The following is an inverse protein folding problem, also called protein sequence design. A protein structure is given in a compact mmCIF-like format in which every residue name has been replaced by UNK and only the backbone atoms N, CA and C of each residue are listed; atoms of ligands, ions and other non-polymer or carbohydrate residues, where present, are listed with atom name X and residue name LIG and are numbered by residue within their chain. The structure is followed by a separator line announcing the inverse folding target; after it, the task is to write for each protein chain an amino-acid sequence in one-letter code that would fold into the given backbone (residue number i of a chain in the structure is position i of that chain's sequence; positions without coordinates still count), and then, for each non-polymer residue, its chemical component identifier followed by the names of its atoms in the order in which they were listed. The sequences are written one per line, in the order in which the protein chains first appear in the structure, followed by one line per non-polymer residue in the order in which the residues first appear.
data_IF_278449610382
#
_entry.id   IF_278449610382
#
_cell.length_a   1.000
_cell.length_b   1.000
_cell.length_c   1.000
_cell.angle_alpha   90.00
_cell.angle_beta   90.00
_cell.angle_gamma   90.00
#
_symmetry.space_group_name_H-M   'P 1'
#
loop_
_entity.id
_entity.type
_entity.pdbx_description
1 polymer ?
#
# COMPACT_ATOMS: atom_id res chain seq x y z
N UNK A 1 -10.76 16.15 14.20
CA UNK A 1 -10.37 15.53 13.59
C UNK A 1 -8.78 15.45 13.29
N UNK A 2 -8.07 16.43 13.29
CA UNK A 2 -6.67 16.75 12.86
C UNK A 2 -5.11 15.93 13.45
N UNK A 3 -5.55 15.56 15.28
CA UNK A 3 -4.62 14.63 15.51
C UNK A 3 -4.03 13.21 15.22
N UNK A 4 -5.08 12.40 14.55
CA UNK A 4 -5.15 11.35 13.99
C UNK A 4 -4.52 11.37 12.81
N UNK A 5 -4.17 12.39 11.65
CA UNK A 5 -4.11 12.73 10.71
C UNK A 5 -2.30 13.03 11.09
N UNK A 6 -2.19 14.23 11.74
CA UNK A 6 -0.78 14.15 12.20
C UNK A 6 0.18 12.92 12.67
N UNK A 7 -0.64 12.10 13.81
CA UNK A 7 -0.15 11.18 14.00
C UNK A 7 0.55 10.29 12.54
N UNK A 8 -0.42 9.82 11.74
CA UNK A 8 -0.23 9.05 10.49
C UNK A 8 0.46 9.81 9.40
N UNK A 9 0.83 11.09 9.56
CA UNK A 9 1.56 11.99 8.69
C UNK A 9 3.03 11.61 9.40
N UNK A 10 3.36 11.84 10.75
CA UNK A 10 4.54 11.21 11.62
C UNK A 10 5.09 10.20 11.39
N UNK A 11 4.06 9.33 11.52
CA UNK A 11 4.53 7.54 11.52
C UNK A 11 5.08 7.13 9.87
N UNK A 12 4.18 8.50 9.08
CA UNK A 12 5.08 7.55 7.46
C UNK A 12 6.32 8.24 7.58
N UNK A 13 6.35 9.53 7.86
CA UNK A 13 7.94 10.14 7.99
C UNK A 13 9.16 9.69 8.89
N UNK A 14 8.52 9.15 9.83
CA UNK A 14 9.77 7.66 10.89
C UNK A 14 9.87 6.69 9.77
N UNK A 15 8.78 5.63 8.88
CA UNK A 15 8.95 4.84 8.27
C UNK A 15 9.81 4.90 7.20
N UNK A 16 9.56 6.21 5.89
CA UNK A 16 10.27 6.35 5.29
C UNK A 16 11.69 6.81 5.46
N UNK A 17 12.30 7.87 6.81
CA UNK A 17 13.32 8.14 7.36
C UNK A 17 14.47 6.38 7.38
N UNK A 18 13.96 5.39 7.60
CA UNK A 18 14.16 3.91 7.95
C UNK A 18 14.45 3.19 7.00
N UNK A 19 13.46 2.92 5.80
CA UNK A 19 13.07 2.69 4.55
C UNK A 19 14.43 3.35 3.06
N UNK A 20 15.68 2.75 3.15
CA UNK A 20 16.28 3.58 2.15
C UNK A 20 16.00 3.01 0.62
N UNK A 21 15.08 2.03 0.55
CA UNK A 21 14.01 1.61 -1.29
C UNK A 21 13.29 0.76 -0.80
N UNK A 22 11.78 1.53 -1.29
CA UNK A 22 10.58 1.08 -1.18
C UNK A 22 9.85 0.85 -1.94
N UNK A 23 9.32 -0.49 -2.55
CA UNK A 23 8.57 -1.38 -3.17
C UNK A 23 7.17 -1.07 -3.27
N UNK A 24 6.44 -0.06 -3.99
CA UNK A 24 4.58 0.15 -3.49
C UNK A 24 4.25 -1.17 -4.62
N UNK A 25 3.68 -1.82 -4.61
CA UNK A 25 2.66 -3.04 -5.26
C UNK A 25 1.13 -2.43 -5.59
N UNK A 26 0.90 -2.28 -6.24
CA UNK A 26 -0.47 -1.97 -6.54
C UNK A 26 -1.66 -3.36 -8.30
N UNK A 27 -2.59 -3.05 -7.92
CA UNK A 27 -3.39 -4.52 -8.65
C UNK A 27 -3.96 -3.03 -9.62
N UNK A 28 -4.09 -2.04 -9.86
CA UNK A 28 -5.01 -0.75 -10.35
C UNK A 28 -3.67 0.05 -11.58
N UNK A 29 -3.97 -0.47 -12.49
CA UNK A 29 -3.01 -0.12 -13.77
C UNK A 29 -2.85 1.09 -14.28
N UNK A 30 -3.89 1.81 -13.84
CA UNK A 30 -4.32 3.62 -13.61
C UNK A 30 -3.24 4.56 -12.80
N UNK A 31 -2.78 3.54 -11.98
CA UNK A 31 -1.99 4.48 -10.61
C UNK A 31 -1.30 4.21 -11.18
N UNK A 32 -1.15 3.16 -11.07
CA UNK A 32 0.32 2.69 -11.65
C UNK A 32 1.40 3.44 -12.98
N UNK A 33 0.28 3.66 -13.80
CA UNK A 33 0.85 4.18 -15.40
C UNK A 33 0.78 6.06 -14.77
N UNK A 34 -0.37 6.64 -13.91
CA UNK A 34 -0.46 8.08 -13.88
C UNK A 34 1.13 8.42 -13.18
N UNK A 35 1.46 7.27 -12.64
CA UNK A 35 3.00 8.48 -11.75
C UNK A 35 4.09 7.74 -12.78
N UNK A 36 3.93 6.52 -13.35
CA UNK A 36 5.25 5.79 -13.81
C UNK A 36 5.46 6.97 -15.83
N UNK A 37 3.66 6.91 -16.20
CA UNK A 37 4.02 7.51 -17.17
C UNK A 37 2.82 8.20 -17.14
N UNK A 38 3.00 9.68 -16.49
CA UNK A 38 1.56 10.51 -16.60
C UNK A 38 1.39 11.16 -18.03
N UNK A 39 1.99 11.16 -18.97
CA UNK A 39 1.76 11.42 -20.15
C UNK A 39 0.12 11.15 -20.95
N UNK A 40 1.05 9.56 -20.62
CA UNK A 40 0.12 8.77 -20.95
C UNK A 40 -1.41 8.50 -20.75
N UNK A 41 -1.31 8.83 -19.44
CA UNK A 41 -2.97 8.59 -18.33
C UNK A 41 -3.27 9.70 -18.18
N UNK A 42 -3.37 10.86 -18.52
CA UNK A 42 -4.12 12.66 -18.20
C UNK A 42 -5.02 12.56 -17.50
N UNK A 43 -6.04 11.70 -17.82
CA UNK A 43 -7.16 11.16 -17.18
C UNK A 43 -6.91 11.19 -15.79
N UNK A 44 -5.69 10.85 -14.99
CA UNK A 44 -5.84 10.22 -13.86
C UNK A 44 -4.14 10.94 -13.10
N UNK A 45 -3.88 12.34 -13.94
CA UNK A 45 -2.45 12.61 -13.95
C UNK A 45 -3.19 13.40 -11.97
N UNK A 46 -3.97 14.26 -11.82
CA UNK A 46 -4.40 14.13 -10.32
C UNK A 46 -3.82 13.59 -9.42
N UNK A 47 -3.86 12.23 -9.28
CA UNK A 47 -3.91 11.32 -8.12
C UNK A 47 -2.85 10.69 -8.28
N UNK A 48 -1.97 11.02 -9.20
CA UNK A 48 -0.86 10.35 -9.67
C UNK A 48 0.27 11.89 -9.02
N UNK A 49 -0.08 13.06 -8.60
CA UNK A 49 0.75 14.28 -8.44
C UNK A 49 0.56 14.05 -6.70
N UNK A 50 -1.05 13.75 -6.08
CA UNK A 50 -1.04 13.68 -4.68
C UNK A 50 -0.33 12.27 -4.53
N UNK A 51 -0.41 11.71 -4.62
CA UNK A 51 0.48 10.74 -4.31
C UNK A 51 1.88 10.83 -4.37
N UNK A 52 2.45 11.07 -5.50
CA UNK A 52 4.02 11.77 -6.07
C UNK A 52 4.36 12.86 -4.39
N UNK A 53 3.40 13.87 -4.12
CA UNK A 53 3.61 14.86 -3.14
C UNK A 53 3.46 13.93 -1.53
N UNK A 54 2.27 12.99 -1.51
CA UNK A 54 3.13 12.71 -0.26
C UNK A 54 4.20 11.96 0.12
N UNK A 55 4.51 10.54 -1.62
CA UNK A 55 5.90 10.28 -1.03
C UNK A 55 6.95 10.66 -0.96
N UNK A 56 7.00 12.54 -1.86
CA UNK A 56 8.17 13.20 -1.66
C UNK A 56 9.15 12.98 -0.97
N UNK A 57 8.81 12.61 1.01
CA UNK A 57 9.96 12.19 1.58
C UNK A 57 10.67 11.23 1.81
N UNK A 58 10.37 10.25 0.66
CA UNK A 58 11.05 8.99 0.35
C UNK A 58 11.78 9.11 -0.67
N UNK A 59 13.37 9.27 -0.44
CA UNK A 59 14.97 9.36 -1.13
C UNK A 59 14.60 8.01 -2.28
N UNK A 60 14.12 6.68 -1.88
CA UNK A 60 14.10 6.01 -3.19
C UNK A 60 12.90 4.96 -3.19
N UNK A 61 12.33 4.89 -3.83
CA UNK A 61 10.73 4.21 -4.05
C UNK A 61 10.31 3.71 -5.27
N UNK A 62 9.62 3.21 -5.62
CA UNK A 62 9.18 2.60 -6.90
C UNK A 62 7.75 1.53 -6.68
N UNK A 63 7.11 2.15 -7.60
CA UNK A 63 5.69 1.23 -7.87
C UNK A 63 5.30 0.32 -9.57
N UNK A 64 5.02 -0.53 -8.65
CA UNK A 64 4.71 -2.03 -9.88
C UNK A 64 3.25 -2.22 -9.52
N UNK A 65 2.72 -2.44 -11.12
CA UNK A 65 1.79 -3.38 -11.39
C UNK A 65 2.20 -4.88 -10.87
N UNK A 66 1.31 -5.16 -9.88
CA UNK A 66 1.62 -6.70 -9.33
C UNK A 66 0.01 -7.54 -9.78
N UNK A 67 -0.23 -8.26 -9.87
CA UNK A 67 -1.49 -9.22 -9.78
C UNK A 67 -2.02 -9.41 -8.49
N UNK A 68 -3.37 -9.89 -8.42
CA UNK A 68 -4.15 -10.05 -6.94
C UNK A 68 -2.93 -10.86 -6.15
N UNK A 69 -3.04 -12.26 -7.10
CA UNK A 69 -2.41 -13.43 -6.42
C UNK A 69 -1.45 -12.96 -5.10
N UNK A 70 -0.55 -12.46 -6.29
CA UNK A 70 0.82 -11.64 -5.29
C UNK A 70 0.68 -11.00 -4.07
N UNK A 71 -0.66 -10.24 -3.87
CA UNK A 71 -0.97 -9.31 -2.99
C UNK A 71 -2.03 -9.91 -2.36
N UNK A 72 -2.09 -11.41 -1.96
CA UNK A 72 -3.28 -11.87 -1.34
C UNK A 72 -3.57 -11.48 -0.20
N UNK A 73 -2.41 -11.39 0.88
CA UNK A 73 -2.30 -10.62 2.01
C UNK A 73 -2.58 -9.29 2.36
N UNK A 74 -2.49 -8.52 1.18
CA UNK A 74 -3.24 -7.43 1.41
C UNK A 74 -4.48 -6.99 0.75
N UNK A 75 -4.99 -7.91 0.09
CA UNK A 75 -6.19 -7.99 -0.57
C UNK A 75 -6.96 -8.27 0.97
N UNK A 76 -7.21 -9.36 1.40
CA UNK A 76 -7.35 -10.13 2.37
C UNK A 76 -7.72 -9.05 3.41
N UNK A 77 -6.65 -8.29 4.10
CA UNK A 77 -6.81 -7.18 4.71
C UNK A 77 -7.95 -5.82 4.52
N UNK A 78 -8.01 -5.47 3.16
CA UNK A 78 -8.49 -4.77 2.49
C UNK A 78 -10.31 -5.30 2.66
N UNK A 79 -10.33 -6.58 2.01
CA UNK A 79 -11.44 -7.04 2.30
C UNK A 79 -12.08 -7.04 3.31
N UNK A 80 -11.43 -7.78 4.33
CA UNK A 80 -11.73 -7.80 5.91
C UNK A 80 -12.47 -6.30 6.22
N UNK A 81 -11.67 -5.37 6.04
CA UNK A 81 -12.33 -3.90 6.27
C UNK A 81 -13.47 -3.43 5.57
N UNK A 82 -13.27 -3.55 4.50
CA UNK A 82 -14.71 -2.92 3.20
C UNK A 82 -15.98 -4.12 2.92
N UNK A 83 -15.64 -5.16 3.30
CA UNK A 83 -16.87 -6.37 2.84
C UNK A 83 -17.37 -7.31 4.37
N UNK A 84 -16.36 -6.92 5.23
CA UNK A 84 -16.62 -7.88 6.38
C UNK A 84 -16.51 -7.06 7.64
N UNK A 85 -16.89 -6.05 7.18
CA UNK A 85 -17.12 -4.86 8.48
C UNK A 85 -16.04 -5.33 9.73
N UNK A 86 -15.09 -5.53 9.42
CA UNK A 86 -13.74 -5.21 10.36
C UNK A 86 -13.15 -4.00 10.90
N UNK A 87 -12.97 -3.62 11.96
CA UNK A 87 -12.98 -2.13 12.74
C UNK A 87 -11.54 -1.72 11.80
N UNK A 88 -11.17 -0.52 11.21
CA UNK A 88 -9.54 -0.26 10.93
C UNK A 88 -8.56 -0.44 11.69
N UNK A 89 -9.53 -0.02 13.42
CA UNK A 89 -8.26 -0.16 14.05
C UNK A 89 -7.60 -1.50 14.82
N UNK A 90 -8.14 -2.64 14.01
CA UNK A 90 -7.16 -3.64 14.28
C UNK A 90 -6.21 -3.60 13.80
N UNK A 91 -5.89 -3.10 12.31
CA UNK A 91 -4.90 -3.10 11.45
C UNK A 91 -3.40 -2.56 11.99
N UNK A 92 -4.09 -1.47 12.59
CA UNK A 92 -3.39 -0.38 13.44
C UNK A 92 -2.66 -0.82 14.66
N UNK A 93 -3.23 -2.08 15.07
CA UNK A 93 -2.91 -2.98 16.29
C UNK A 93 -1.53 -4.21 16.59
N UNK A 94 -1.52 -4.49 14.96
CA UNK A 94 -0.43 -5.48 14.48
C UNK A 94 -0.86 -6.30 13.46
N UNK A 95 -0.04 -7.47 13.46
CA UNK A 95 -0.77 -8.41 12.44
C UNK A 95 -1.73 -9.36 13.22
N UNK A 96 -2.75 -9.78 12.35
CA UNK A 96 -3.95 -10.33 12.73
C UNK A 96 -3.58 -11.89 12.86
N UNK A 97 -4.34 -12.30 13.82
CA UNK A 97 -3.62 -13.46 14.13
C UNK A 97 -4.80 -14.79 12.63
N UNK A 98 -5.85 -14.86 12.41
CA UNK A 98 -6.67 -15.25 11.37
C UNK A 98 -5.55 -15.33 9.82
N UNK A 99 -4.99 -13.76 9.70
CA UNK A 99 -4.38 -13.82 8.77
C UNK A 99 -2.98 -14.61 8.62
N UNK A 100 -2.40 -15.16 9.56
CA UNK A 100 -1.21 -15.67 9.94
C UNK A 100 -1.06 -16.78 8.90
N UNK A 101 -1.53 -17.30 9.37
CA UNK A 101 -1.82 -18.95 8.31
C UNK A 101 -1.43 -18.72 7.18
N UNK A 102 -3.08 -18.09 6.61
CA UNK A 102 -3.36 -17.36 4.84
C UNK A 102 -1.53 -16.98 4.21
N UNK A 103 -1.02 -16.44 5.10
CA UNK A 103 -0.05 -15.47 4.55
C UNK A 103 1.26 -16.65 4.71
N UNK A 104 1.23 -17.48 5.51
CA UNK A 104 2.13 -18.77 5.51
C UNK A 104 2.25 -19.59 4.37
N UNK A 105 0.92 -19.96 3.76
CA UNK A 105 0.46 -20.54 2.88
C UNK A 105 0.93 -19.45 1.59
N UNK A 106 0.92 -18.17 1.35
CA UNK A 106 1.05 -17.53 0.39
C UNK A 106 2.71 -17.74 0.24
N UNK A 107 3.39 -17.68 1.49
CA UNK A 107 4.90 -17.36 0.93
C UNK A 107 5.33 -18.96 0.36
N UNK A 108 4.75 -19.79 0.88
CA UNK A 108 5.38 -21.37 -0.18
C UNK A 108 4.95 -21.30 -1.19
N UNK A 109 3.19 -20.83 -1.45
CA UNK A 109 3.09 -20.37 -2.94
C UNK A 109 3.80 -19.66 -4.04
N UNK A 110 4.38 -18.43 -3.81
CA UNK A 110 5.28 -17.80 -4.13
C UNK A 110 6.97 -18.12 -4.08
N UNK A 111 7.29 -19.29 -3.33
CA UNK A 111 8.29 -20.32 -2.81
C UNK A 111 8.58 -21.14 -4.27
N UNK A 112 7.82 -21.49 -5.19
CA UNK A 112 7.72 -22.51 -5.83
C UNK A 112 7.74 -22.10 -7.43
#
# INVERSE_FOLDING_TARGET
MGLKMLSKRLNLKLAAFWSKHVIFELETSELVGSINRPRAWTAFRAYGFELTEVLSNLTDWKMNMVSREAKWGAFLIARSVTKEMRLPSYVAQGSPSWLQGLLAEEGMRNSV
#
